data_IF_899399090789
#
_entry.id   IF_899399090789
#
_cell.length_a   1.000
_cell.length_b   1.000
_cell.length_c   1.000
_cell.angle_alpha   90.00
_cell.angle_beta   90.00
_cell.angle_gamma   90.00
#
_symmetry.space_group_name_H-M   'P 1'
#
loop_
_entity.id
_entity.type
_entity.pdbx_description
1 polymer ?
#
# COMPACT_ATOMS: atom_id res chain seq x y z
N UNK A 1 -25.36 -14.33 -48.97
CA UNK A 1 -25.89 -13.64 -48.23
C UNK A 1 -26.24 -14.45 -46.92
N UNK A 2 -26.51 -15.17 -46.57
CA UNK A 2 -27.27 -16.14 -45.56
C UNK A 2 -26.44 -17.13 -45.18
N UNK A 3 -25.53 -16.91 -45.59
CA UNK A 3 -23.89 -17.97 -45.09
C UNK A 3 -22.83 -16.95 -44.53
N UNK A 4 -22.70 -15.77 -45.00
CA UNK A 4 -21.94 -14.73 -43.87
C UNK A 4 -23.15 -14.35 -42.70
N UNK A 5 -24.37 -14.30 -42.58
CA UNK A 5 -25.14 -13.79 -41.72
C UNK A 5 -25.13 -14.72 -40.18
N UNK A 6 -24.89 -16.35 -40.48
CA UNK A 6 -25.14 -17.52 -39.87
C UNK A 6 -23.75 -17.32 -39.43
N UNK A 7 -22.21 -16.74 -39.71
CA UNK A 7 -20.96 -17.06 -39.56
C UNK A 7 -20.94 -15.80 -38.62
N UNK A 8 -21.23 -14.41 -38.77
CA UNK A 8 -21.19 -13.13 -37.98
C UNK A 8 -22.47 -13.67 -36.86
N UNK A 9 -22.68 -14.36 -36.86
CA UNK A 9 -24.02 -14.93 -35.47
C UNK A 9 -23.13 -15.86 -34.31
N UNK A 10 -22.54 -17.17 -35.12
CA UNK A 10 -21.65 -17.59 -34.66
C UNK A 10 -20.70 -17.20 -34.21
N UNK A 11 -20.05 -16.13 -34.79
CA UNK A 11 -18.46 -15.38 -34.25
C UNK A 11 -19.21 -13.93 -33.13
N UNK A 12 -20.34 -13.74 -32.92
CA UNK A 12 -20.74 -12.87 -31.96
C UNK A 12 -21.28 -13.29 -30.81
N UNK A 13 -21.79 -14.85 -30.95
CA UNK A 13 -22.69 -15.98 -29.70
C UNK A 13 -20.88 -16.19 -29.57
N UNK A 14 -20.19 -16.46 -30.00
CA UNK A 14 -18.86 -16.93 -29.36
C UNK A 14 -18.05 -15.79 -28.75
N UNK A 15 -17.74 -14.87 -29.00
CA UNK A 15 -17.20 -13.22 -28.10
C UNK A 15 -18.05 -12.94 -26.73
N UNK A 16 -19.29 -13.28 -27.13
CA UNK A 16 -20.41 -12.71 -26.01
C UNK A 16 -20.46 -13.63 -25.16
N UNK A 17 -20.01 -14.69 -25.51
CA UNK A 17 -19.52 -16.13 -24.60
C UNK A 17 -18.45 -15.90 -23.46
N UNK A 18 -17.25 -15.07 -24.32
CA UNK A 18 -16.03 -14.94 -23.94
C UNK A 18 -16.12 -13.85 -23.23
N UNK A 19 -16.96 -12.64 -23.55
CA UNK A 19 -16.78 -11.83 -22.64
C UNK A 19 -17.97 -11.98 -21.26
N UNK A 20 -19.10 -12.69 -21.25
CA UNK A 20 -20.26 -13.69 -20.08
C UNK A 20 -18.64 -14.30 -19.35
N UNK A 21 -17.78 -14.88 -19.80
CA UNK A 21 -16.76 -15.75 -18.91
C UNK A 21 -15.45 -14.98 -18.65
N UNK A 22 -15.32 -13.87 -18.71
CA UNK A 22 -14.14 -13.30 -18.03
C UNK A 22 -15.05 -12.25 -16.52
N UNK A 23 -14.53 -12.88 -15.59
CA UNK A 23 -15.26 -12.20 -14.46
C UNK A 23 -14.11 -11.37 -14.38
N UNK A 24 -14.93 -10.12 -13.22
CA UNK A 24 -13.51 -8.48 -13.73
C UNK A 24 -12.59 -8.77 -12.63
N UNK A 25 -12.63 -9.85 -12.34
CA UNK A 25 -11.31 -10.00 -11.31
C UNK A 25 -10.22 -10.16 -12.38
N UNK A 26 -10.16 -10.73 -13.82
CA UNK A 26 -9.31 -10.84 -14.92
C UNK A 26 -8.39 -9.68 -14.90
N UNK A 27 -8.89 -8.46 -14.51
CA UNK A 27 -8.75 -7.09 -15.49
C UNK A 27 -8.10 -6.20 -13.79
N UNK A 28 -8.02 -7.31 -12.54
CA UNK A 28 -7.32 -6.39 -11.73
C UNK A 28 -6.14 -6.98 -11.39
N UNK A 29 -5.47 -5.99 -11.07
CA UNK A 29 -3.69 -6.19 -11.05
C UNK A 29 -3.42 -7.36 -9.83
N UNK A 30 -2.57 -8.21 -10.25
CA UNK A 30 -1.63 -9.38 -8.99
C UNK A 30 -0.91 -8.39 -8.44
N UNK A 31 -0.88 -9.21 -7.10
CA UNK A 31 -0.01 -8.49 -6.28
C UNK A 31 1.18 -8.55 -6.53
N UNK A 32 1.93 -9.12 -7.44
CA UNK A 32 2.95 -8.64 -8.08
C UNK A 32 3.31 -7.23 -8.84
N UNK A 33 2.13 -7.20 -9.85
CA UNK A 33 1.69 -5.71 -10.56
C UNK A 33 1.66 -4.47 -9.72
N UNK A 34 0.82 -4.72 -8.52
CA UNK A 34 0.89 -3.90 -7.60
C UNK A 34 2.10 -3.55 -7.21
N UNK A 35 2.91 -4.06 -6.46
CA UNK A 35 4.14 -3.72 -6.26
C UNK A 35 5.00 -3.61 -6.79
N UNK A 36 5.17 -3.76 -7.95
CA UNK A 36 6.13 -3.08 -9.11
C UNK A 36 5.41 -2.19 -9.40
N UNK A 37 4.38 -1.05 -9.37
CA UNK A 37 3.92 -0.16 -9.65
C UNK A 37 3.95 0.80 -8.32
N UNK A 38 4.00 0.61 -7.32
CA UNK A 38 4.30 1.27 -5.88
C UNK A 38 5.94 1.08 -5.91
N UNK A 39 7.01 0.35 -6.40
CA UNK A 39 8.13 -0.18 -6.15
C UNK A 39 8.84 -0.22 -7.10
N UNK A 40 8.92 0.93 -8.73
CA UNK A 40 9.38 0.52 -10.06
C UNK A 40 10.89 -0.05 -9.89
N UNK A 41 11.69 0.54 -8.63
CA UNK A 41 12.81 -0.12 -9.01
C UNK A 41 13.30 -1.07 -7.76
N UNK A 42 12.56 -1.59 -7.36
CA UNK A 42 13.07 -3.19 -6.40
C UNK A 42 13.27 -3.95 -7.52
N UNK A 43 14.17 -4.89 -6.82
CA UNK A 43 14.13 -6.35 -7.95
C UNK A 43 13.46 -6.98 -7.61
N UNK A 44 12.97 -8.14 -8.84
CA UNK A 44 11.80 -9.15 -8.77
C UNK A 44 12.39 -10.06 -7.49
N UNK A 45 13.57 -10.96 -7.29
CA UNK A 45 13.67 -11.23 -5.64
C UNK A 45 13.35 -10.21 -4.65
N UNK A 46 13.13 -9.39 -4.54
CA UNK A 46 12.69 -8.56 -3.75
C UNK A 46 11.11 -8.28 -3.67
N UNK A 47 10.57 -8.64 -4.67
CA UNK A 47 8.95 -8.57 -4.81
C UNK A 47 8.33 -10.00 -4.98
N UNK A 48 9.24 -10.86 -5.08
CA UNK A 48 9.22 -12.33 -4.87
C UNK A 48 8.80 -12.61 -3.35
N UNK A 49 9.93 -12.29 -2.15
CA UNK A 49 10.07 -11.92 -0.97
C UNK A 49 8.83 -11.22 -0.40
N UNK A 50 8.20 -10.29 -0.62
CA UNK A 50 7.00 -9.45 -0.62
C UNK A 50 5.67 -10.06 -0.83
N UNK A 51 5.46 -10.34 -1.87
CA UNK A 51 4.61 -11.78 -2.19
C UNK A 51 4.38 -13.48 -1.52
N UNK A 52 5.83 -13.56 -1.06
CA UNK A 52 5.23 -14.77 0.00
C UNK A 52 4.70 -14.23 1.28
N UNK A 53 5.29 -12.99 1.84
CA UNK A 53 4.83 -12.23 2.83
C UNK A 53 3.06 -12.35 2.86
N UNK A 54 2.48 -11.43 1.69
CA UNK A 54 1.58 -11.46 1.59
C UNK A 54 0.44 -12.38 0.98
N UNK A 55 1.26 -13.77 0.81
CA UNK A 55 0.86 -15.38 0.36
C UNK A 55 -0.43 -15.32 1.27
N UNK A 56 -0.09 -15.17 2.62
CA UNK A 56 -0.59 -15.98 4.39
C UNK A 56 -1.65 -15.11 4.74
N UNK A 57 -1.90 -13.17 3.90
CA UNK A 57 -2.80 -12.63 4.59
C UNK A 57 -4.35 -13.09 3.44
N UNK A 58 -5.09 -12.96 4.52
CA UNK A 58 -6.76 -12.83 3.88
C UNK A 58 -7.26 -12.00 3.12
N UNK A 59 -8.26 -12.45 2.77
CA UNK A 59 -8.93 -11.79 1.49
C UNK A 59 -9.40 -11.07 2.11
N UNK A 60 -9.22 -9.38 1.58
CA UNK A 60 -10.12 -8.04 2.02
C UNK A 60 -9.04 -7.70 3.62
N UNK A 61 -8.47 -8.21 3.76
CA UNK A 61 -7.38 -7.77 5.03
C UNK A 61 -6.41 -6.50 4.43
N UNK A 62 -6.35 -5.54 4.96
CA UNK A 62 -5.68 -3.76 4.09
C UNK A 62 -4.41 -4.30 4.78
N UNK A 63 -3.19 -4.36 3.84
CA UNK A 63 -1.36 -4.17 3.65
C UNK A 63 -1.56 -2.57 3.15
N UNK A 64 -0.79 -2.20 4.84
CA UNK A 64 -0.15 -0.76 4.58
C UNK A 64 1.05 -1.13 3.73
N UNK A 65 1.58 -0.52 2.63
CA UNK A 65 2.94 -0.69 2.86
C UNK A 65 3.03 0.95 2.64
N UNK A 66 4.46 1.02 3.33
CA UNK A 66 5.46 2.48 3.23
C UNK A 66 6.70 2.86 2.33
N UNK A 67 6.45 3.38 1.53
CA UNK A 67 7.61 3.49 0.61
C UNK A 67 8.25 4.88 1.43
N UNK A 68 10.25 4.92 1.57
CA UNK A 68 10.91 6.01 2.00
C UNK A 68 10.65 6.96 1.70
N UNK A 69 10.86 7.90 1.97
CA UNK A 69 11.07 9.17 1.39
C UNK A 69 12.60 9.91 1.74
N UNK A 70 13.07 9.31 0.28
CA UNK A 70 14.55 9.90 1.10
C UNK A 70 14.95 11.18 1.13
N UNK A 71 13.99 12.12 1.42
CA UNK A 71 14.69 13.77 1.95
C UNK A 71 14.61 13.43 3.42
N UNK A 72 13.52 13.01 3.98
CA UNK A 72 13.43 12.35 5.15
C UNK A 72 13.87 11.81 6.01
N UNK A 73 14.67 10.60 4.90
CA UNK A 73 15.93 10.18 5.14
C UNK A 73 17.25 10.67 5.90
N UNK A 74 17.33 11.70 4.57
CA UNK A 74 18.38 12.10 4.29
C UNK A 74 18.77 13.79 5.84
N UNK A 75 17.54 13.76 6.50
CA UNK A 75 17.40 15.17 7.52
C UNK A 75 17.52 14.13 9.09
N UNK A 76 17.05 12.93 9.15
CA UNK A 76 16.70 11.86 10.12
C UNK A 76 17.80 10.85 10.34
N UNK A 77 18.36 10.27 9.38
CA UNK A 77 18.70 8.68 9.02
C UNK A 77 17.91 7.20 8.92
N UNK A 78 18.64 6.38 8.43
CA UNK A 78 17.80 5.18 7.97
C UNK A 78 17.64 4.36 9.50
N UNK A 79 18.55 4.77 10.41
CA UNK A 79 18.02 4.42 12.23
C UNK A 79 17.06 4.86 12.43
N UNK A 80 17.04 5.99 12.52
CA UNK A 80 15.40 6.90 12.65
C UNK A 80 14.16 6.08 11.60
N UNK A 81 14.42 6.06 10.79
CA UNK A 81 13.32 5.40 9.96
C UNK A 81 13.17 4.21 10.71
N UNK A 82 13.98 3.35 10.54
CA UNK A 82 13.73 1.88 11.33
C UNK A 82 13.02 2.03 12.45
N UNK A 83 13.43 2.88 13.61
CA UNK A 83 12.83 2.83 14.75
C UNK A 83 11.36 3.02 14.50
N UNK A 84 10.28 3.83 13.56
CA UNK A 84 9.58 4.08 13.22
C UNK A 84 8.93 3.45 12.57
N UNK A 85 9.44 2.44 11.26
CA UNK A 85 8.90 1.27 11.35
C UNK A 85 8.25 0.03 12.40
N UNK A 86 9.63 0.14 13.14
CA UNK A 86 9.38 -1.17 14.63
C UNK A 86 8.12 -0.52 15.36
N UNK A 87 7.74 1.32 15.29
CA UNK A 87 6.85 1.34 15.85
C UNK A 87 5.59 1.33 15.35
N UNK A 88 5.56 1.31 13.92
CA UNK A 88 4.27 1.01 13.30
C UNK A 88 3.82 -0.87 13.51
N UNK A 89 5.01 -2.08 13.58
CA UNK A 89 4.93 -2.83 13.54
C UNK A 89 4.48 -3.24 14.79
N UNK A 90 4.60 -2.79 15.78
CA UNK A 90 4.76 -3.23 17.53
C UNK A 90 3.20 -2.16 18.00
N UNK A 91 2.84 -1.15 17.61
CA UNK A 91 1.90 -0.53 18.44
C UNK A 91 0.58 -1.28 18.43
N UNK A 92 0.35 -1.29 19.86
CA UNK A 92 -0.72 -2.01 20.76
C UNK A 92 -0.89 -3.23 20.88
N UNK A 93 0.35 -3.91 20.52
CA UNK A 93 0.63 -5.64 20.31
C UNK A 93 1.43 -5.98 21.51
N UNK A 94 1.16 -7.19 21.83
CA UNK A 94 2.07 -8.09 22.64
C UNK A 94 3.24 -8.36 21.69
N UNK A 95 3.97 -8.86 23.00
CA UNK A 95 5.45 -9.13 22.52
C UNK A 95 5.62 -10.48 21.57
N UNK A 96 6.29 -10.12 20.53
CA UNK A 96 6.90 -10.96 19.53
C UNK A 96 5.56 -10.95 18.22
N UNK A 97 4.46 -10.29 18.82
CA UNK A 97 3.10 -10.17 17.76
C UNK A 97 3.47 -9.54 16.14
N UNK A 98 4.48 -8.50 15.78
CA UNK A 98 4.58 -8.19 14.70
C UNK A 98 4.06 -8.04 13.59
N UNK A 99 3.52 -6.91 12.85
CA UNK A 99 2.62 -6.78 11.98
C UNK A 99 3.52 -6.86 10.54
N UNK A 100 4.73 -7.31 10.59
CA UNK A 100 5.99 -7.04 9.42
C UNK A 100 6.26 -7.93 9.17
N UNK A 101 6.90 -8.96 9.39
CA UNK A 101 7.53 -10.08 9.94
C UNK A 101 9.10 -9.61 9.53
N UNK A 102 9.63 -8.65 10.19
CA UNK A 102 10.58 -7.98 9.84
C UNK A 102 10.71 -7.01 8.57
N UNK A 103 9.85 -6.68 7.98
CA UNK A 103 9.95 -6.04 6.59
C UNK A 103 10.59 -4.68 7.49
N UNK A 104 9.54 -4.09 8.00
CA UNK A 104 9.83 -2.50 8.20
C UNK A 104 9.64 -1.77 7.23
N UNK A 105 8.42 -1.92 6.29
CA UNK A 105 7.57 -1.54 5.05
C UNK A 105 6.11 -2.10 4.88
N UNK A 106 6.08 -3.83 5.06
CA UNK A 106 4.87 -4.12 4.81
C UNK A 106 4.56 -4.50 6.27
N UNK A 107 2.75 -3.64 6.02
CA UNK A 107 2.04 -3.95 7.85
C UNK A 107 0.95 -4.86 7.16
N UNK A 108 0.10 -6.32 8.09
CA UNK A 108 -0.59 -6.20 7.93
C UNK A 108 -1.18 -5.84 9.28
N UNK A 109 -2.94 -5.77 8.67
CA UNK A 109 -4.14 -5.57 9.22
C UNK A 109 -5.00 -6.43 9.12
N UNK A 110 -6.29 -6.48 10.19
CA UNK A 110 -7.29 -7.15 10.41
C UNK A 110 -8.26 -6.69 9.19
N UNK A 111 -8.66 -5.40 9.92
CA UNK A 111 -9.37 -4.29 9.31
C UNK A 111 -8.88 -2.91 9.11
N UNK A 112 -9.57 -2.30 7.98
CA UNK A 112 -8.98 -0.78 7.89
C UNK A 112 -8.73 -0.01 9.08
N UNK A 113 -10.01 -0.12 10.31
CA UNK A 113 -10.10 0.53 11.13
C UNK A 113 -8.79 0.21 12.02
N UNK A 114 -8.08 -0.77 12.46
CA UNK A 114 -7.30 -1.14 12.88
C UNK A 114 -6.28 -0.19 12.11
N UNK A 115 -5.69 -0.03 11.24
CA UNK A 115 -4.63 0.83 10.72
C UNK A 115 -5.00 2.44 10.92
N UNK A 116 -5.85 2.43 11.08
CA UNK A 116 -6.31 3.66 11.05
C UNK A 116 -6.29 4.37 12.74
N UNK A 117 -6.46 3.51 13.20
CA UNK A 117 -6.21 3.01 14.95
C UNK A 117 -4.84 3.31 15.75
N UNK A 118 -3.66 1.99 14.69
CA UNK A 118 -2.31 2.64 14.72
C UNK A 118 -1.67 4.18 14.35
N UNK A 119 -2.13 4.55 13.53
CA UNK A 119 -1.88 6.13 13.36
C UNK A 119 -2.03 6.87 13.77
N UNK A 120 -3.39 6.82 13.97
CA UNK A 120 -3.52 8.14 15.12
C UNK A 120 -3.47 7.97 16.18
N UNK A 121 -3.32 6.70 16.89
CA UNK A 121 -1.95 6.21 18.12
C UNK A 121 -0.92 6.59 18.15
N UNK A 122 -0.28 6.47 17.33
CA UNK A 122 1.16 7.25 17.31
C UNK A 122 0.91 8.78 17.00
N UNK A 123 0.13 9.41 16.19
CA UNK A 123 -0.28 10.51 16.23
C UNK A 123 -0.87 10.92 17.81
N UNK A 124 -1.39 10.59 18.49
CA UNK A 124 -2.01 11.13 19.37
C UNK A 124 -1.10 11.03 20.51
N UNK A 125 0.16 10.16 20.84
CA UNK A 125 0.81 9.91 21.74
C UNK A 125 2.22 10.36 21.58
N UNK A 126 2.45 10.95 20.48
CA UNK A 126 3.75 11.64 20.32
C UNK A 126 5.14 10.64 19.96
N UNK A 127 4.28 9.26 19.77
CA UNK A 127 5.23 8.38 19.29
C UNK A 127 6.33 8.44 18.11
N UNK A 128 5.97 9.29 17.43
CA UNK A 128 7.25 9.17 16.09
C UNK A 128 6.84 10.42 16.08
N UNK A 129 7.24 11.79 16.66
CA UNK A 129 7.88 13.20 16.42
C UNK A 129 8.52 13.14 14.97
N UNK A 130 7.93 13.90 14.04
CA UNK A 130 8.59 14.13 12.71
C UNK A 130 8.13 13.15 11.62
N UNK A 131 7.04 12.13 11.57
CA UNK A 131 7.11 11.37 10.67
C UNK A 131 5.25 12.30 10.04
N UNK A 132 4.50 12.77 10.28
CA UNK A 132 3.79 13.89 9.61
C UNK A 132 4.27 14.91 9.27
N UNK A 133 3.64 15.74 8.19
CA UNK A 133 3.93 16.54 7.46
C UNK A 133 2.77 17.39 7.86
N UNK A 134 3.02 19.00 7.47
CA UNK A 134 2.11 19.76 7.38
C UNK A 134 0.52 19.47 6.31
N UNK A 135 -0.09 19.85 6.18
CA UNK A 135 -0.55 19.71 4.65
C UNK A 135 -0.38 20.28 3.73
N UNK A 136 0.11 19.93 2.52
CA UNK A 136 0.92 20.51 1.35
C UNK A 136 0.34 22.03 0.92
N UNK A 137 -1.59 22.42 1.65
CA UNK A 137 -1.27 23.64 0.77
C UNK A 137 -0.96 25.09 2.12
N UNK A 138 -0.50 24.38 2.91
CA UNK A 138 0.24 25.16 4.19
C UNK A 138 1.50 25.93 4.17
N UNK A 139 2.27 24.41 3.44
CA UNK A 139 3.45 25.14 3.53
C UNK A 139 4.57 26.23 2.82
N UNK A 140 3.59 27.06 2.26
CA UNK A 140 4.28 28.18 2.06
C UNK A 140 4.47 29.22 3.05
N UNK A 141 3.79 28.74 4.33
CA UNK A 141 3.14 29.86 5.10
C UNK A 141 4.38 29.40 6.66
N UNK A 142 4.62 28.14 5.85
CA UNK A 142 5.78 27.67 7.29
C UNK A 142 7.04 27.23 6.71
N UNK A 143 7.32 27.48 5.55
CA UNK A 143 8.75 26.62 4.83
C UNK A 143 9.87 27.28 5.81
N UNK A 144 9.47 28.80 6.32
CA UNK A 144 11.09 29.10 6.96
C UNK A 144 10.96 28.47 8.33
N UNK A 145 10.05 28.13 9.14
CA UNK A 145 10.12 27.38 10.03
C UNK A 145 10.99 26.07 10.31
N UNK A 146 11.63 26.40 11.03
CA UNK A 146 12.60 24.93 11.06
C UNK A 146 12.21 23.92 12.11
N UNK A 147 10.80 24.16 12.93
CA UNK A 147 10.72 23.18 13.91
C UNK A 147 9.04 22.60 13.19
N UNK A 148 8.86 22.82 11.48
CA UNK A 148 7.97 22.68 11.00
C UNK A 148 8.18 20.82 9.84
N UNK A 149 7.85 19.97 10.23
CA UNK A 149 7.52 18.84 9.36
C UNK A 149 7.20 19.25 7.96
N UNK A 150 7.82 19.21 7.08
CA UNK A 150 7.33 19.63 5.50
C UNK A 150 7.11 18.39 4.96
N UNK A 151 8.35 17.45 5.00
CA UNK A 151 8.23 16.24 4.52
C UNK A 151 8.12 15.22 5.02
N UNK A 152 6.88 13.99 4.60
CA UNK A 152 6.39 13.38 5.76
C UNK A 152 7.81 12.15 5.36
N UNK A 153 7.97 11.26 5.97
CA UNK A 153 8.54 10.08 6.20
C UNK A 153 8.88 9.18 4.89
N UNK A 154 7.56 9.14 4.48
CA UNK A 154 7.51 8.10 2.97
C UNK A 154 6.10 8.43 2.66
N UNK A 155 5.37 7.83 1.42
CA UNK A 155 3.95 7.24 0.65
C UNK A 155 3.61 6.37 1.85
N UNK A 156 2.05 6.07 1.74
CA UNK A 156 1.57 5.59 2.21
C UNK A 156 0.44 4.46 1.22
N UNK A 157 0.60 3.59 0.92
CA UNK A 157 -0.56 2.98 0.16
C UNK A 157 -1.18 1.77 0.70
N UNK A 158 -2.05 1.18 0.72
CA UNK A 158 -2.99 0.40 0.97
C UNK A 158 -3.45 -0.23 -0.15
N UNK A 159 -2.99 -1.84 -0.08
CA UNK A 159 -3.12 -2.94 -0.77
C UNK A 159 -4.26 -3.52 0.07
N UNK A 160 -5.06 -4.38 -0.96
CA UNK A 160 -6.26 -5.45 -0.76
C UNK A 160 -6.08 -6.30 -1.88
N UNK A 161 -6.06 -7.70 -1.41
CA UNK A 161 -6.25 -8.68 -2.16
C UNK A 161 -8.00 -8.87 -1.79
N UNK A 162 -7.96 -9.16 -3.48
CA UNK A 162 -9.67 -9.55 -3.38
C UNK A 162 -10.03 -10.93 -4.18
N UNK A 163 -9.07 -11.30 -4.60
CA UNK A 163 -9.46 -12.93 -5.18
C UNK A 163 -8.27 -13.44 -4.94
N UNK A 164 -7.81 -14.94 -5.73
CA UNK A 164 -6.90 -15.67 -5.42
C UNK A 164 -6.00 -15.22 -6.34
N UNK A 165 -6.06 -14.36 -7.81
CA UNK A 165 -4.87 -13.65 -8.06
C UNK A 165 -5.21 -12.34 -8.10
N UNK A 166 -5.83 -11.25 -7.62
CA UNK A 166 -6.62 -10.27 -8.04
C UNK A 166 -5.97 -9.08 -6.53
N UNK A 167 -5.63 -8.08 -7.17
CA UNK A 167 -5.61 -7.04 -5.85
C UNK A 167 -6.02 -6.03 -6.03
N UNK A 168 -6.26 -4.92 -5.44
CA UNK A 168 -6.86 -3.57 -5.23
C UNK A 168 -6.00 -2.80 -4.68
N UNK A 169 -5.14 -1.79 -4.99
CA UNK A 169 -4.10 -0.74 -4.41
C UNK A 169 -4.63 0.78 -4.42
N UNK A 170 -4.04 1.45 -3.43
CA UNK A 170 -4.42 3.00 -3.82
C UNK A 170 -3.24 3.28 -3.30
N UNK A 171 -2.64 4.56 -3.51
CA UNK A 171 -2.00 5.73 -2.07
C UNK A 171 -3.17 6.71 -1.40
N UNK A 172 -2.85 6.45 -0.24
CA UNK A 172 -3.20 7.56 0.65
C UNK A 172 -2.57 8.61 1.00
N UNK A 173 -3.02 9.54 0.24
CA UNK A 173 -2.04 10.69 0.11
C UNK A 173 -2.08 11.71 1.70
N UNK A 174 -3.28 11.33 2.32
CA UNK A 174 -3.18 11.88 3.52
C UNK A 174 -2.99 11.09 4.61
N UNK A 175 -2.30 10.48 4.87
CA UNK A 175 -2.20 9.31 5.83
C UNK A 175 -0.90 9.73 6.87
N UNK A 176 0.02 10.22 6.30
CA UNK A 176 1.02 11.22 6.77
C UNK A 176 0.70 12.83 7.12
N UNK A 177 -0.41 13.38 7.01
CA UNK A 177 -0.73 14.40 6.68
C UNK A 177 -1.62 15.10 8.38
N UNK A 178 -1.13 16.18 9.09
CA UNK A 178 -1.24 16.37 10.23
C UNK A 178 -2.54 17.29 9.79
#
# INVERSE_FOLDING_TARGET
FYIIFKILEICLRKFLKAMSKKSEEEYLPTVSTALKAIYPKLSNNVITSYEELLNNVDKHDPILIITPNSAWINQYSWPAYNVVMDTFATYGLAQNQRRDKNSRCIFHFREIYDLYQVRDGIKSNNLAPNIFNIQPSLRVYFQHNPNVQLEPIGSAWILMKIGAFSSDYGQDINFFVV
#
